data_IF_069535156233
#
_entry.id   IF_069535156233
#
_cell.length_a   1.000
_cell.length_b   1.000
_cell.length_c   1.000
_cell.angle_alpha   90.00
_cell.angle_beta   90.00
_cell.angle_gamma   90.00
#
_symmetry.space_group_name_H-M   'P 1'
#
loop_
_entity.id
_entity.type
_entity.pdbx_description
1 polymer ?
#
# COMPACT_ATOMS: atom_id res chain seq x y z
N UNK A 1 -1.83 10.41 -14.08
CA UNK A 1 -0.36 9.94 -12.99
C UNK A 1 -1.23 9.20 -12.10
N UNK A 2 -1.32 7.95 -12.00
CA UNK A 2 -2.15 7.05 -11.32
C UNK A 2 -1.39 6.59 -10.31
N UNK A 3 -0.29 7.27 -9.98
CA UNK A 3 0.08 7.58 -8.19
C UNK A 3 -0.41 8.07 -7.31
N UNK A 4 -1.11 9.30 -7.83
CA UNK A 4 -1.53 10.13 -7.03
C UNK A 4 -2.87 9.82 -6.59
N UNK A 5 -3.66 9.28 -7.85
CA UNK A 5 -5.16 8.77 -7.35
C UNK A 5 -5.39 7.48 -6.53
N UNK A 6 -3.95 6.90 -6.51
CA UNK A 6 -3.70 5.16 -5.17
C UNK A 6 -3.60 6.10 -3.71
N UNK A 7 -2.85 7.13 -4.02
CA UNK A 7 -2.24 7.87 -3.18
C UNK A 7 -2.99 8.65 -2.43
N UNK A 8 -4.22 9.17 -2.65
CA UNK A 8 -5.18 9.80 -2.42
C UNK A 8 -6.29 8.78 -1.60
N UNK A 9 -6.64 7.65 -2.34
CA UNK A 9 -7.48 6.66 -1.98
C UNK A 9 -7.36 6.16 -0.45
N UNK A 10 -5.86 5.80 -0.27
CA UNK A 10 -5.67 5.63 0.83
C UNK A 10 -5.80 6.45 1.95
N UNK A 11 -5.30 7.80 1.73
CA UNK A 11 -5.55 8.76 2.94
C UNK A 11 -7.04 8.82 2.85
N UNK A 12 -7.68 9.03 2.02
CA UNK A 12 -9.07 9.02 2.40
C UNK A 12 -9.76 7.51 3.51
N UNK A 13 -9.55 6.57 3.08
CA UNK A 13 -9.24 5.32 4.00
C UNK A 13 -9.16 5.50 5.15
N UNK A 14 -7.48 5.76 5.42
CA UNK A 14 -6.97 6.00 6.51
C UNK A 14 -7.32 7.20 7.59
N UNK A 15 -8.04 8.64 6.92
CA UNK A 15 -8.54 9.42 7.64
C UNK A 15 -10.29 8.99 7.84
N UNK A 16 -10.65 8.20 7.39
CA UNK A 16 -11.61 7.36 8.14
C UNK A 16 -13.10 7.96 7.11
N UNK A 17 -12.77 9.19 5.82
CA UNK A 17 -13.74 9.52 4.62
C UNK A 17 -13.99 8.94 3.87
N UNK A 18 -13.40 7.33 3.73
CA UNK A 18 -14.04 6.46 2.94
C UNK A 18 -14.22 4.93 3.07
N UNK A 19 -14.64 4.16 2.42
CA UNK A 19 -14.07 2.37 2.48
C UNK A 19 -13.65 1.99 1.09
N UNK A 20 -12.69 0.95 1.32
CA UNK A 20 -12.42 -0.28 0.19
C UNK A 20 -13.58 -0.16 -0.76
N UNK A 21 -14.70 -0.65 -0.40
CA UNK A 21 -15.58 -0.43 -1.44
C UNK A 21 -16.31 0.60 -2.26
N UNK A 22 -16.25 1.81 -1.41
CA UNK A 22 -16.51 2.97 -1.80
C UNK A 22 -15.41 3.38 -2.73
N UNK A 23 -13.96 3.02 -2.55
CA UNK A 23 -12.42 3.34 -3.36
C UNK A 23 -12.85 2.51 -4.62
N UNK A 24 -13.41 1.16 -4.36
CA UNK A 24 -13.15 0.39 -5.84
C UNK A 24 -14.17 0.37 -6.28
N UNK A 25 -15.51 1.14 -6.00
CA UNK A 25 -16.47 1.52 -6.69
C UNK A 25 -16.52 2.93 -7.63
N UNK A 26 -15.64 3.55 -7.43
CA UNK A 26 -15.18 5.14 -8.36
C UNK A 26 -13.68 4.21 -9.35
N UNK A 27 -13.26 3.25 -8.84
CA UNK A 27 -12.86 2.46 -10.11
C UNK A 27 -13.26 1.18 -10.97
N UNK A 28 -14.49 1.28 -11.18
CA UNK A 28 -15.54 0.37 -11.50
C UNK A 28 -15.28 -0.99 -11.38
N UNK A 29 -15.01 -1.50 -10.31
CA UNK A 29 -14.67 -2.64 -9.72
C UNK A 29 -15.76 -2.99 -8.56
N UNK A 30 -16.11 -4.36 -8.30
CA UNK A 30 -16.73 -5.11 -7.75
C UNK A 30 -15.24 -5.42 -6.38
N UNK A 31 -16.09 -4.66 -5.45
CA UNK A 31 -15.25 -5.15 -3.75
C UNK A 31 -15.54 -6.47 -3.64
N UNK A 32 -16.94 -7.05 -3.85
CA UNK A 32 -16.82 -7.97 -3.14
C UNK A 32 -16.27 -9.60 -4.06
N UNK A 33 -16.33 -8.95 -5.21
CA UNK A 33 -15.72 -10.20 -5.88
C UNK A 33 -14.09 -9.24 -5.66
N UNK A 34 -13.48 -8.89 -5.42
CA UNK A 34 -12.20 -8.24 -5.02
C UNK A 34 -11.64 -8.89 -3.55
N UNK A 35 -12.55 -8.99 -2.58
CA UNK A 35 -12.33 -9.56 -1.54
C UNK A 35 -12.50 -11.22 -1.34
N UNK A 36 -13.12 -11.75 -2.29
CA UNK A 36 -13.30 -13.20 -2.75
C UNK A 36 -11.86 -13.85 -2.89
N UNK A 37 -11.59 -13.11 -4.29
CA UNK A 37 -10.53 -12.63 -4.66
C UNK A 37 -9.32 -12.98 -3.78
N UNK A 38 -8.93 -12.27 -3.12
CA UNK A 38 -7.99 -12.03 -1.73
C UNK A 38 -7.77 -13.08 -1.25
N UNK A 39 -9.18 -13.54 -0.57
CA UNK A 39 -9.35 -14.56 0.49
C UNK A 39 -8.68 -15.52 -0.25
N UNK A 40 -9.12 -16.22 -1.60
CA UNK A 40 -8.73 -17.25 -2.21
C UNK A 40 -6.76 -17.59 -2.38
N UNK A 41 -6.27 -16.29 -2.66
CA UNK A 41 -5.06 -16.10 -3.04
C UNK A 41 -4.01 -15.74 -1.85
N UNK A 42 -4.99 -15.64 -0.73
CA UNK A 42 -4.06 -15.83 0.94
C UNK A 42 -4.35 -17.47 0.92
N UNK A 43 -5.02 -18.43 1.09
CA UNK A 43 -5.16 -19.44 0.90
C UNK A 43 -4.15 -20.29 0.08
N UNK A 44 -4.17 -19.87 -0.78
CA UNK A 44 -3.32 -20.74 -1.88
C UNK A 44 -1.69 -20.06 -1.70
N UNK A 45 -1.55 -18.88 -1.41
CA UNK A 45 -0.12 -18.75 -0.70
C UNK A 45 0.36 -19.24 0.37
N UNK A 46 -0.49 -19.68 1.27
CA UNK A 46 -0.49 -20.44 2.52
C UNK A 46 -0.09 -21.93 2.36
N UNK A 47 -0.86 -21.95 1.19
CA UNK A 47 -0.72 -23.74 1.25
C UNK A 47 0.95 -23.69 0.30
N UNK A 48 1.13 -23.00 -0.40
CA UNK A 48 2.45 -22.50 -1.40
C UNK A 48 3.71 -22.36 -0.59
N UNK A 49 3.14 -22.20 0.83
CA UNK A 49 4.53 -21.26 1.69
C UNK A 49 4.94 -20.40 1.08
N UNK A 50 4.35 -19.38 0.76
CA UNK A 50 4.32 -18.20 0.12
C UNK A 50 4.01 -17.14 1.31
N UNK A 51 5.31 -15.97 1.34
CA UNK A 51 4.30 -15.07 2.35
C UNK A 51 3.73 -14.08 1.91
N UNK A 52 3.16 -13.00 2.86
CA UNK A 52 1.57 -12.91 2.80
C UNK A 52 2.01 -11.67 1.97
N UNK A 53 1.29 -11.29 0.94
CA UNK A 53 1.03 -9.38 -0.12
C UNK A 53 1.66 -8.86 0.55
N UNK A 54 2.48 -8.03 0.14
CA UNK A 54 3.02 -6.53 1.08
C UNK A 54 2.15 -5.72 0.35
N UNK A 55 1.00 -5.29 1.70
CA UNK A 55 0.04 -4.31 1.10
C UNK A 55 1.03 -2.99 0.76
N UNK A 56 0.55 -2.31 -0.46
CA UNK A 56 1.00 -1.05 -0.33
C UNK A 56 1.54 -0.33 0.57
N UNK A 57 0.26 -0.19 1.76
CA UNK A 57 0.80 0.80 3.02
C UNK A 57 1.84 0.72 3.57
N UNK A 58 2.33 -0.69 3.61
CA UNK A 58 3.22 -1.35 4.53
C UNK A 58 4.77 -0.59 3.88
N UNK A 59 4.97 -0.99 2.55
CA UNK A 59 5.57 -0.66 1.26
C UNK A 59 6.10 1.32 1.19
N UNK A 60 5.06 1.60 1.09
CA UNK A 60 4.43 2.90 0.93
C UNK A 60 4.81 4.01 2.16
N UNK A 61 4.70 3.45 3.24
CA UNK A 61 5.20 3.78 4.69
C UNK A 61 6.68 3.84 4.70
N UNK A 62 7.24 2.74 4.41
CA UNK A 62 8.69 2.40 4.15
C UNK A 62 9.26 3.55 2.91
N UNK A 63 9.07 3.83 1.91
CA UNK A 63 9.07 4.53 0.93
C UNK A 63 8.80 5.91 1.62
N UNK A 64 7.59 6.81 1.77
CA UNK A 64 7.79 7.73 2.58
C UNK A 64 8.69 7.70 3.94
N UNK A 65 8.94 7.07 4.89
CA UNK A 65 9.97 7.20 6.00
C UNK A 65 11.12 7.26 5.09
N UNK A 66 11.72 6.88 4.03
CA UNK A 66 12.96 6.79 3.82
C UNK A 66 12.82 8.34 3.14
N UNK A 67 12.16 8.66 2.42
CA UNK A 67 11.91 10.14 1.65
C UNK A 67 12.38 11.06 2.91
N UNK A 68 11.90 10.57 4.17
CA UNK A 68 11.95 12.17 5.74
C UNK A 68 12.92 12.00 6.02
N UNK A 69 13.99 10.78 5.86
CA UNK A 69 15.18 10.41 6.55
C UNK A 69 15.74 11.72 5.92
N UNK A 70 16.18 12.62 6.88
CA UNK A 70 17.71 13.82 6.31
C UNK A 70 18.75 13.13 5.84
N UNK A 71 18.78 13.25 4.48
CA UNK A 71 20.64 13.26 4.41
C UNK A 71 21.61 13.52 5.64
N UNK A 72 21.65 12.49 5.70
CA UNK A 72 22.85 12.45 7.49
C UNK A 72 23.98 12.67 6.54
N UNK A 73 24.48 13.92 6.26
CA UNK A 73 25.74 14.64 6.09
C UNK A 73 27.07 13.66 6.04
N UNK A 74 27.35 12.72 4.90
CA UNK A 74 28.31 12.30 4.72
C UNK A 74 29.46 13.06 4.14
N UNK A 75 30.18 13.96 4.92
CA UNK A 75 31.46 14.48 4.58
C UNK A 75 32.07 14.28 5.75
N UNK A 76 33.11 13.40 4.90
CA UNK A 76 34.39 12.68 5.75
C UNK A 76 35.39 13.68 5.98
N UNK A 77 35.09 14.26 7.14
CA UNK A 77 36.61 14.54 8.13
C UNK A 77 37.65 14.37 8.14
N UNK A 78 38.25 15.03 6.62
CA UNK A 78 39.80 15.02 6.39
C UNK A 78 40.22 15.53 7.91
N UNK A 79 41.11 14.90 8.41
CA UNK A 79 42.20 15.35 9.54
C UNK A 79 43.56 15.18 8.59
#
# INVERSE_FOLDING_TARGET
DGLKEVQESVMRIEAGLSTYEKELALMGEDYQDIFRQQVRESAEREKAGLSRPVWIAQAYQQQIAESRRPEEETTPRET
#
